data_IF_964107729139
#
_entry.id   IF_964107729139
#
_cell.length_a   1.000
_cell.length_b   1.000
_cell.length_c   1.000
_cell.angle_alpha   90.00
_cell.angle_beta   90.00
_cell.angle_gamma   90.00
#
_symmetry.space_group_name_H-M   'P 1'
#
loop_
_entity.id
_entity.type
_entity.pdbx_description
1 polymer ?
#
# COMPACT_ATOMS: atom_id res chain seq x y z
N UNK A 1 18.05 4.98 -11.36
CA UNK A 1 17.11 4.21 -11.44
C UNK A 1 17.58 3.04 -11.18
N UNK A 2 18.50 2.44 -11.69
CA UNK A 2 19.02 0.84 -11.89
C UNK A 2 19.17 0.48 -10.28
N UNK A 3 19.51 1.59 -9.36
CA UNK A 3 19.90 1.29 -7.96
C UNK A 3 18.79 0.86 -7.31
N UNK A 4 17.91 1.21 -6.85
CA UNK A 4 16.70 0.29 -5.82
C UNK A 4 16.09 -0.75 -6.71
N UNK A 5 16.32 -0.89 -8.01
CA UNK A 5 16.20 -2.54 -8.68
C UNK A 5 17.07 -3.74 -8.30
N UNK A 6 18.15 -2.65 -8.05
CA UNK A 6 19.48 -3.71 -7.73
C UNK A 6 19.32 -4.11 -6.24
N UNK A 7 19.08 -3.12 -5.24
CA UNK A 7 18.74 -3.28 -4.07
C UNK A 7 17.77 -4.97 -3.76
N UNK A 8 16.85 -5.02 -4.92
CA UNK A 8 15.56 -5.41 -4.67
C UNK A 8 15.93 -7.14 -4.92
N UNK A 9 16.96 -7.37 -5.84
CA UNK A 9 17.78 -8.38 -6.65
C UNK A 9 18.26 -9.06 -5.64
N UNK A 10 19.00 -8.50 -4.41
CA UNK A 10 20.21 -8.68 -3.90
C UNK A 10 19.86 -10.04 -3.22
N UNK A 11 20.69 -10.67 -3.08
CA UNK A 11 20.26 -12.11 -1.85
C UNK A 11 20.00 -11.76 -0.32
N UNK A 12 20.63 -10.77 -0.23
CA UNK A 12 20.87 -9.90 1.57
C UNK A 12 19.26 -9.13 1.49
N UNK A 13 18.58 -9.08 0.70
CA UNK A 13 17.26 -8.38 0.83
C UNK A 13 16.50 -8.79 0.49
N UNK A 14 16.31 -10.56 -0.27
CA UNK A 14 15.76 -11.46 -0.32
C UNK A 14 15.66 -12.46 1.37
N UNK A 15 16.31 -12.62 1.78
CA UNK A 15 16.90 -13.42 3.42
C UNK A 15 16.43 -12.10 4.15
N UNK A 16 16.25 -11.19 4.55
CA UNK A 16 15.76 -10.21 5.11
C UNK A 16 14.27 -9.76 4.73
N UNK A 17 13.54 -10.39 3.36
CA UNK A 17 12.05 -10.39 3.59
C UNK A 17 11.52 -11.52 4.12
N UNK A 18 12.59 -12.39 3.77
CA UNK A 18 11.98 -14.00 4.34
C UNK A 18 11.85 -13.92 5.73
N UNK A 19 12.55 -13.14 6.80
CA UNK A 19 12.37 -13.01 8.26
C UNK A 19 11.60 -10.99 8.23
N UNK A 20 10.71 -10.78 7.29
CA UNK A 20 10.16 -9.44 7.59
C UNK A 20 8.84 -9.45 8.54
N UNK A 21 8.90 -10.99 9.30
CA UNK A 21 8.43 -10.56 10.64
C UNK A 21 9.02 -10.22 11.69
N UNK A 22 10.20 -10.10 11.60
CA UNK A 22 11.50 -9.61 13.01
C UNK A 22 11.57 -8.31 12.53
N UNK A 23 10.89 -7.70 11.68
CA UNK A 23 11.18 -6.45 11.10
C UNK A 23 10.40 -5.18 10.63
N UNK A 24 10.68 -3.83 11.04
CA UNK A 24 9.27 -2.99 11.03
C UNK A 24 9.26 -2.80 9.24
N UNK A 25 9.12 -4.23 8.27
CA UNK A 25 8.75 -4.27 6.96
C UNK A 25 7.25 -3.82 7.34
N UNK A 26 6.49 -2.83 5.83
CA UNK A 26 5.46 -2.52 5.67
C UNK A 26 4.81 -3.84 4.52
N UNK A 27 3.60 -4.33 5.26
CA UNK A 27 3.29 -5.39 4.58
C UNK A 27 3.03 -5.46 2.81
N UNK A 28 3.11 -4.04 2.48
CA UNK A 28 2.68 -3.40 1.35
C UNK A 28 3.94 -3.36 0.41
N UNK A 29 4.99 -4.17 0.97
CA UNK A 29 6.27 -3.75 0.18
C UNK A 29 6.39 -4.09 -1.10
N UNK A 30 5.99 -5.39 -1.31
CA UNK A 30 6.05 -6.16 -2.02
C UNK A 30 5.46 -5.96 -3.64
N UNK A 31 4.12 -4.90 -3.21
CA UNK A 31 3.56 -4.47 -3.96
C UNK A 31 3.93 -3.37 -4.74
N UNK A 32 4.70 -2.43 -3.93
CA UNK A 32 5.34 -1.15 -4.38
C UNK A 32 6.78 -1.70 -5.25
N UNK A 33 7.04 -2.74 -4.64
CA UNK A 33 8.93 -3.09 -5.77
C UNK A 33 8.19 -3.72 -7.12
N UNK A 34 7.32 -4.26 -7.12
CA UNK A 34 6.61 -5.09 -7.87
C UNK A 34 6.36 -3.51 -9.52
N UNK A 35 5.41 -2.51 -9.01
CA UNK A 35 5.69 -0.98 -9.49
C UNK A 35 6.24 -0.27 -9.33
N UNK A 36 7.57 -0.33 -9.12
CA UNK A 36 8.77 0.20 -9.22
C UNK A 36 9.10 1.02 -9.90
N UNK A 37 9.10 0.56 -11.35
CA UNK A 37 9.36 1.04 -12.55
C UNK A 37 8.26 2.31 -12.98
N UNK A 38 6.63 2.31 -12.84
CA UNK A 38 5.53 2.71 -12.52
C UNK A 38 5.65 3.91 -11.90
N UNK A 39 6.05 3.60 -10.67
CA UNK A 39 6.47 4.65 -9.51
C UNK A 39 7.42 5.82 -9.72
N UNK A 40 8.68 5.28 -10.79
CA UNK A 40 9.78 6.37 -10.40
C UNK A 40 9.29 6.92 -12.20
N UNK A 41 8.16 6.57 -12.93
CA UNK A 41 7.75 7.39 -13.88
C UNK A 41 7.75 8.66 -13.48
N UNK A 42 7.94 9.44 -14.07
CA UNK A 42 8.22 11.35 -14.07
C UNK A 42 6.24 11.74 -14.29
N UNK A 43 5.13 10.69 -15.32
CA UNK A 43 4.07 11.12 -15.53
C UNK A 43 3.05 10.41 -14.65
N UNK A 44 3.71 9.30 -13.41
CA UNK A 44 3.19 9.00 -12.15
C UNK A 44 1.67 9.39 -11.51
N UNK A 45 0.25 8.55 -11.92
CA UNK A 45 -0.40 8.86 -11.41
C UNK A 45 -0.96 7.56 -9.94
N UNK A 46 -0.94 7.88 -9.19
CA UNK A 46 -1.57 6.63 -8.17
C UNK A 46 -3.04 6.49 -8.43
N UNK A 47 -2.86 5.25 -8.40
CA UNK A 47 -4.13 4.15 -8.17
C UNK A 47 -4.70 4.19 -7.12
N UNK A 48 -6.18 4.26 -7.19
CA UNK A 48 -7.07 3.64 -5.49
C UNK A 48 -6.04 2.80 -4.58
N UNK A 49 -5.77 1.32 -5.21
CA UNK A 49 -4.90 0.30 -4.34
C UNK A 49 -3.70 1.17 -3.81
N UNK A 50 -2.80 1.82 -4.60
CA UNK A 50 -1.50 2.41 -4.34
C UNK A 50 -1.59 3.60 -2.64
N UNK A 51 -3.10 4.00 -2.91
CA UNK A 51 -3.43 5.35 -1.85
C UNK A 51 -4.14 4.40 -0.87
N UNK A 52 -4.47 3.21 -0.79
CA UNK A 52 -5.29 2.55 0.05
C UNK A 52 -3.40 1.66 1.11
N UNK A 53 -2.98 1.24 0.13
CA UNK A 53 -1.55 0.50 0.28
C UNK A 53 -0.20 1.44 1.01
N UNK A 54 -0.33 2.75 0.95
CA UNK A 54 0.22 4.21 1.62
C UNK A 54 -0.23 3.95 2.76
N UNK A 55 0.72 3.65 3.91
CA UNK A 55 0.75 4.18 5.48
C UNK A 55 0.82 5.45 5.52
N UNK A 56 -0.58 5.77 5.57
CA UNK A 56 -0.68 7.04 5.86
C UNK A 56 -0.90 7.41 7.25
N UNK A 57 -0.39 8.09 8.24
CA UNK A 57 -1.31 7.99 9.90
C UNK A 57 -1.55 9.14 9.84
N UNK A 58 -2.89 8.79 10.26
CA UNK A 58 -3.82 9.77 10.37
C UNK A 58 -3.24 10.30 11.62
N UNK A 59 -3.46 11.55 11.61
CA UNK A 59 -3.20 13.04 12.41
C UNK A 59 -4.40 13.55 13.25
N UNK A 60 -5.15 13.33 12.38
CA UNK A 60 -6.49 14.23 13.34
C UNK A 60 -7.78 12.86 12.84
N UNK A 61 -8.76 13.76 13.74
CA UNK A 61 -10.09 13.15 13.30
C UNK A 61 -10.83 13.34 11.81
N UNK A 62 -11.11 12.17 10.96
CA UNK A 62 -12.29 12.33 10.09
C UNK A 62 -13.34 11.81 10.10
N UNK A 63 -14.64 12.78 9.97
CA UNK A 63 -15.52 12.76 9.92
C UNK A 63 -16.10 12.07 8.91
N UNK A 64 -16.11 10.99 8.47
CA UNK A 64 -17.26 10.05 7.15
C UNK A 64 -18.98 9.80 8.07
N UNK A 65 -19.33 11.41 7.57
CA UNK A 65 -20.66 10.59 7.47
C UNK A 65 -21.22 10.11 6.08
N UNK A 66 -21.49 8.95 6.71
CA UNK A 66 -21.77 7.74 5.72
C UNK A 66 -23.32 8.21 6.14
N UNK A 67 -24.04 8.56 5.32
CA UNK A 67 -25.43 8.62 4.65
C UNK A 67 -25.68 7.17 4.56
N UNK A 68 -26.01 5.81 5.47
CA UNK A 68 -26.68 4.97 4.99
C UNK A 68 -27.72 4.80 3.65
N UNK A 69 -28.41 4.76 2.75
CA UNK A 69 -29.29 4.56 2.26
C UNK A 69 -30.54 3.98 3.30
N UNK A 70 -30.99 4.84 3.60
CA UNK A 70 -32.41 4.23 4.79
C UNK A 70 -33.26 2.62 3.83
N UNK A 71 -33.04 2.65 2.40
CA UNK A 71 -33.78 1.27 1.70
C UNK A 71 -32.97 -0.45 2.54
N UNK A 72 -31.74 -0.38 2.97
CA UNK A 72 -31.00 -1.41 2.99
C UNK A 72 -31.60 -2.20 5.00
N UNK A 73 -32.63 -1.50 5.05
CA UNK A 73 -32.83 -1.92 6.66
C UNK A 73 -34.46 -2.94 6.47
N UNK A 74 -34.92 -2.46 4.82
CA UNK A 74 -36.46 -3.26 5.29
C UNK A 74 -36.67 -4.81 4.70
N UNK A 75 -35.34 -5.59 4.19
CA UNK A 75 -35.38 -6.41 3.81
C UNK A 75 -35.42 -8.17 4.61
N UNK A 76 -35.39 -7.73 6.07
CA UNK A 76 -35.36 -8.42 7.01
C UNK A 76 -36.91 -8.45 8.02
N UNK A 77 -37.73 -8.63 7.76
CA UNK A 77 -38.98 -9.02 8.41
C UNK A 77 -39.86 -10.06 7.67
#
# INVERSE_FOLDING_TARGET
MADVTIIATRRAMQAAFVQRSKFQLIDSVDYFYSKLDELAATNYVPTIEDVIKTRVRTTGIIGASTSAPASALAAQA
#
